data_IF_565498836666
#
_entry.id   IF_565498836666
#
_cell.length_a   1.000
_cell.length_b   1.000
_cell.length_c   1.000
_cell.angle_alpha   90.00
_cell.angle_beta   90.00
_cell.angle_gamma   90.00
#
_symmetry.space_group_name_H-M   'P 1'
#
loop_
_entity.id
_entity.type
_entity.pdbx_description
1 polymer ?
#
# COMPACT_ATOMS: atom_id res chain seq x y z
N UNK A 1 -30.48 -4.51 48.08
CA UNK A 1 -29.85 -3.62 47.59
C UNK A 1 -28.29 -3.89 46.61
N UNK A 2 -27.72 -4.64 47.53
CA UNK A 2 -26.23 -4.62 46.98
C UNK A 2 -25.96 -5.68 45.61
N UNK A 3 -26.75 -7.08 45.49
CA UNK A 3 -27.22 -7.28 44.19
C UNK A 3 -27.83 -6.36 42.87
N UNK A 4 -28.11 -5.17 43.25
CA UNK A 4 -29.01 -4.31 41.74
C UNK A 4 -27.42 -3.67 41.95
N UNK A 5 -26.80 -3.19 42.75
CA UNK A 5 -25.55 -2.12 42.52
C UNK A 5 -24.72 -2.91 41.47
N UNK A 6 -24.66 -4.00 41.86
CA UNK A 6 -23.22 -4.94 41.25
C UNK A 6 -24.14 -5.48 39.48
N UNK A 7 -25.04 -5.57 39.47
CA UNK A 7 -25.51 -5.68 38.33
C UNK A 7 -25.54 -4.67 37.44
N UNK A 8 -25.60 -3.20 37.97
CA UNK A 8 -25.44 -1.44 37.24
C UNK A 8 -23.97 -1.19 36.82
N UNK A 9 -23.32 -1.50 37.81
CA UNK A 9 -21.78 -1.14 37.54
C UNK A 9 -21.43 -2.39 36.20
N UNK A 10 -21.91 -3.12 36.55
CA UNK A 10 -21.30 -4.20 35.29
C UNK A 10 -22.19 -3.84 34.08
N UNK A 11 -23.20 -3.64 34.09
CA UNK A 11 -24.10 -2.75 32.69
C UNK A 11 -23.09 -1.71 32.18
N UNK A 12 -22.51 -0.75 33.06
CA UNK A 12 -21.52 0.19 33.11
C UNK A 12 -20.32 0.10 32.45
N UNK A 13 -19.74 -0.92 32.59
CA UNK A 13 -18.77 -1.62 32.31
C UNK A 13 -19.00 -2.31 30.73
N UNK A 14 -19.60 -2.90 30.27
CA UNK A 14 -20.15 -3.53 29.56
C UNK A 14 -20.00 -2.01 27.88
N UNK A 15 -21.03 -1.07 28.99
CA UNK A 15 -20.99 0.27 27.95
C UNK A 15 -19.94 0.98 27.49
N UNK A 16 -18.77 0.90 28.39
CA UNK A 16 -17.57 1.29 28.34
C UNK A 16 -16.47 0.59 27.26
N UNK A 17 -16.82 -0.65 27.26
CA UNK A 17 -15.96 -1.99 26.28
C UNK A 17 -16.16 -1.49 24.84
N UNK A 18 -16.87 -0.62 24.01
CA UNK A 18 -17.54 -1.11 22.65
C UNK A 18 -16.83 0.23 22.02
N UNK A 19 -15.48 0.11 22.24
CA UNK A 19 -14.51 1.27 22.26
C UNK A 19 -13.59 0.55 20.41
N UNK A 20 -14.05 -0.64 20.05
CA UNK A 20 -13.21 -1.34 18.92
C UNK A 20 -13.90 -0.36 17.79
N UNK A 21 -14.20 0.98 17.56
CA UNK A 21 -14.07 1.26 16.52
C UNK A 21 -13.65 1.32 15.17
N UNK A 22 -13.18 0.37 14.24
CA UNK A 22 -12.33 0.75 13.31
C UNK A 22 -12.74 1.62 12.13
N UNK A 23 -12.29 3.02 13.03
CA UNK A 23 -11.90 4.33 12.29
C UNK A 23 -11.07 4.32 11.21
N UNK A 24 -11.30 4.56 9.85
CA UNK A 24 -10.37 4.54 8.91
C UNK A 24 -9.05 5.49 9.26
N UNK A 25 -8.09 5.50 8.92
CA UNK A 25 -6.95 5.99 8.97
C UNK A 25 -7.16 7.51 8.82
N UNK A 26 -6.41 8.53 9.26
CA UNK A 26 -6.56 9.64 8.65
C UNK A 26 -5.60 10.24 7.46
N UNK A 27 -6.44 10.45 6.08
CA UNK A 27 -5.67 11.08 4.97
C UNK A 27 -4.71 11.69 4.80
N UNK A 28 -4.29 12.14 6.12
CA UNK A 28 -3.16 13.52 6.61
C UNK A 28 -1.25 12.33 6.91
N UNK A 29 -2.57 11.25 7.11
CA UNK A 29 -1.60 10.32 7.10
C UNK A 29 -0.54 9.68 5.83
N UNK A 30 -1.48 9.96 5.44
CA UNK A 30 -1.06 8.88 3.42
C UNK A 30 0.29 8.75 2.85
N UNK A 31 0.57 8.19 2.04
CA UNK A 31 2.26 7.92 1.84
C UNK A 31 2.18 9.47 1.10
N UNK A 32 3.47 9.94 1.58
CA UNK A 32 4.07 11.39 0.58
C UNK A 32 4.40 10.37 -1.07
N UNK A 33 4.92 11.74 -1.90
CA UNK A 33 5.22 11.48 -2.67
C UNK A 33 6.16 10.60 -3.30
N UNK A 34 7.14 10.91 -2.75
CA UNK A 34 8.36 9.71 -2.58
C UNK A 34 8.49 8.61 -2.43
N UNK A 35 7.68 8.12 -1.13
CA UNK A 35 7.32 7.01 -1.33
C UNK A 35 6.10 6.14 -2.57
N UNK A 36 5.44 6.90 -2.75
CA UNK A 36 4.61 6.87 -4.06
C UNK A 36 5.32 6.01 -5.11
N UNK A 37 6.67 6.80 -5.33
CA UNK A 37 7.21 6.66 -6.36
C UNK A 37 8.47 5.29 -6.44
N UNK A 38 8.64 5.55 -5.03
CA UNK A 38 9.76 4.30 -4.55
C UNK A 38 8.85 3.11 -5.04
N UNK A 39 7.46 2.84 -4.17
CA UNK A 39 6.38 2.11 -4.50
C UNK A 39 6.04 1.01 -5.64
N UNK A 40 6.30 2.55 -6.76
CA UNK A 40 5.81 1.99 -8.34
C UNK A 40 6.99 1.14 -8.74
N UNK A 41 8.22 1.90 -8.76
CA UNK A 41 9.61 1.64 -8.25
C UNK A 41 9.89 0.27 -8.39
N UNK A 42 9.66 -0.03 -7.05
CA UNK A 42 9.34 -1.20 -6.37
C UNK A 42 9.06 -2.82 -7.21
N UNK A 43 7.37 -2.25 -7.32
CA UNK A 43 6.62 -3.14 -8.33
C UNK A 43 6.93 -3.32 -9.89
N UNK A 44 7.19 -2.06 -10.42
CA UNK A 44 7.80 -2.17 -11.29
C UNK A 44 9.36 -3.07 -11.69
N UNK A 45 10.41 -3.31 -10.66
CA UNK A 45 11.57 -3.74 -10.73
C UNK A 45 11.11 -5.22 -10.61
N UNK A 46 10.17 -5.31 -9.57
CA UNK A 46 9.45 -6.64 -9.02
C UNK A 46 8.96 -7.73 -10.80
N UNK A 47 8.04 -6.73 -11.73
CA UNK A 47 7.51 -7.38 -13.24
C UNK A 47 8.80 -7.42 -13.84
N UNK A 48 9.59 -6.90 -13.79
CA UNK A 48 10.44 -6.72 -15.14
C UNK A 48 11.62 -7.86 -14.29
N UNK A 49 12.27 -8.56 -13.08
CA UNK A 49 13.26 -9.17 -13.01
C UNK A 49 12.51 -10.20 -13.19
N UNK A 50 11.20 -10.56 -12.88
CA UNK A 50 10.16 -12.12 -13.37
C UNK A 50 10.44 -12.01 -15.19
N UNK A 51 10.02 -11.24 -15.94
CA UNK A 51 9.92 -10.81 -17.07
C UNK A 51 11.52 -11.30 -17.87
N UNK A 52 12.35 -10.32 -17.13
CA UNK A 52 14.28 -10.43 -17.61
C UNK A 52 14.48 -12.12 -17.63
N UNK A 53 13.89 -12.61 -16.60
CA UNK A 53 14.56 -14.02 -15.77
C UNK A 53 14.00 -14.66 -17.54
N UNK A 54 13.01 -15.07 -17.90
CA UNK A 54 12.16 -15.62 -18.76
C UNK A 54 12.32 -15.17 -19.83
N UNK A 55 13.05 -14.26 -20.42
CA UNK A 55 13.39 -13.72 -22.04
C UNK A 55 14.71 -13.43 -21.87
N UNK A 56 15.92 -13.83 -20.79
CA UNK A 56 17.77 -14.27 -20.71
C UNK A 56 17.49 -12.72 -21.14
N UNK A 57 16.98 -11.56 -20.81
CA UNK A 57 17.40 -9.99 -21.29
C UNK A 57 17.80 -8.92 -20.06
N UNK A 58 18.71 -8.18 -20.26
CA UNK A 58 19.12 -7.57 -18.90
C UNK A 58 18.16 -6.42 -18.63
N UNK A 59 17.96 -6.07 -17.63
CA UNK A 59 16.79 -4.99 -17.09
C UNK A 59 16.93 -4.09 -17.55
N UNK A 60 15.41 -3.06 -18.06
CA UNK A 60 16.05 -1.86 -18.88
C UNK A 60 16.02 -0.45 -17.41
N UNK A 61 16.89 0.59 -17.59
CA UNK A 61 16.57 1.72 -16.91
C UNK A 61 15.26 2.43 -17.61
N UNK A 62 14.95 2.71 -16.52
CA UNK A 62 13.62 3.21 -16.69
C UNK A 62 13.51 4.49 -15.12
N UNK A 63 12.73 5.52 -15.92
CA UNK A 63 12.87 6.71 -14.86
C UNK A 63 11.31 7.11 -15.01
N UNK A 64 10.74 7.37 -13.44
CA UNK A 64 9.17 7.63 -13.44
C UNK A 64 8.93 8.92 -13.48
N UNK A 65 8.24 9.55 -14.23
CA UNK A 65 7.60 11.07 -14.32
C UNK A 65 6.36 11.05 -14.01
N UNK A 66 5.83 12.34 -13.80
CA UNK A 66 4.42 12.51 -13.71
C UNK A 66 3.56 11.84 -13.45
N UNK A 67 3.95 11.33 -12.09
CA UNK A 67 3.13 10.56 -10.69
C UNK A 67 1.87 11.71 -10.90
N UNK A 68 0.51 10.84 -10.91
CA UNK A 68 -0.94 11.47 -10.64
C UNK A 68 -1.97 10.56 -9.99
N UNK A 69 -2.12 10.71 -8.60
CA UNK A 69 -2.74 10.59 -8.40
C UNK A 69 -4.32 10.73 -7.96
N UNK A 70 -5.29 9.52 -8.77
CA UNK A 70 -6.44 9.82 -8.79
C UNK A 70 -7.68 9.31 -7.80
N UNK A 71 -7.23 8.21 -6.75
CA UNK A 71 -7.66 8.04 -5.35
C UNK A 71 -6.56 7.90 -4.25
N UNK A 72 -7.20 7.95 -3.03
CA UNK A 72 -6.50 7.33 -1.95
C UNK A 72 -8.19 6.66 -1.00
N UNK A 73 -7.74 5.65 -1.03
CA UNK A 73 -9.00 4.74 -0.07
C UNK A 73 -8.09 4.85 1.45
N UNK A 74 -8.45 5.48 2.48
CA UNK A 74 -7.96 4.53 3.63
C UNK A 74 -8.63 3.49 4.43
N UNK A 75 -8.34 2.51 4.68
CA UNK A 75 -8.31 1.27 5.64
C UNK A 75 -7.59 1.09 6.71
N UNK A 76 -7.97 -0.24 7.24
CA UNK A 76 -7.23 -0.73 8.35
C UNK A 76 -7.26 -2.18 7.72
N UNK A 77 -6.10 -2.60 8.17
CA UNK A 77 -5.43 -4.12 7.20
C UNK A 77 -4.54 -4.81 8.18
N UNK A 78 -4.69 -5.72 8.73
CA UNK A 78 -3.79 -6.47 9.69
C UNK A 78 -3.69 -5.37 10.93
N UNK A 79 -4.55 -4.80 11.46
CA UNK A 79 -4.45 -3.61 12.20
C UNK A 79 -3.54 -2.47 12.17
N UNK A 80 -3.16 -2.45 11.29
CA UNK A 80 -2.36 -1.74 10.56
C UNK A 80 -3.00 -0.27 9.41
N UNK A 81 -2.56 1.18 9.55
CA UNK A 81 -3.31 1.87 8.52
C UNK A 81 -2.70 1.48 7.30
N UNK A 82 -3.62 1.23 6.23
CA UNK A 82 -3.21 0.58 4.85
C UNK A 82 -4.41 1.50 3.85
N UNK A 83 -3.23 2.30 2.88
CA UNK A 83 -3.96 3.07 2.07
C UNK A 83 -4.20 2.45 0.41
N UNK A 84 -4.94 2.85 0.09
CA UNK A 84 -5.10 1.66 -1.36
C UNK A 84 -5.19 2.94 -2.12
N UNK A 85 -4.30 3.11 -3.19
CA UNK A 85 -3.87 4.53 -4.26
C UNK A 85 -3.97 3.98 -5.42
N UNK A 86 -4.53 4.33 -6.63
CA UNK A 86 -5.00 4.42 -7.72
C UNK A 86 -4.26 5.64 -8.57
N UNK A 87 -4.11 5.56 -9.85
CA UNK A 87 -3.54 6.54 -10.61
C UNK A 87 -2.83 6.18 -11.75
N UNK A 88 -2.29 7.47 -12.64
CA UNK A 88 -1.25 7.61 -13.93
C UNK A 88 -0.23 7.66 -13.36
N UNK A 89 0.74 7.16 -13.80
CA UNK A 89 2.56 7.61 -14.48
C UNK A 89 3.11 7.83 -15.63
N UNK A 90 4.10 8.07 -15.65
CA UNK A 90 5.03 8.40 -17.50
C UNK A 90 6.13 7.53 -16.97
N UNK A 91 6.20 6.13 -17.56
CA UNK A 91 7.65 5.82 -18.03
C UNK A 91 7.97 6.32 -18.59
N UNK A 92 9.56 6.38 -18.44
CA UNK A 92 10.70 6.52 -19.85
C UNK A 92 11.75 5.50 -19.87
N UNK A 93 11.87 5.15 -20.79
CA UNK A 93 12.79 3.79 -21.38
C UNK A 93 13.72 4.68 -21.80
N UNK A 94 15.20 4.72 -20.91
CA UNK A 94 16.40 5.27 -21.60
C UNK A 94 17.11 3.66 -22.23
N UNK A 95 16.60 3.69 -23.61
CA UNK A 95 17.90 2.53 -24.68
C UNK A 95 18.75 3.19 -25.37
N UNK A 96 19.69 2.45 -25.65
CA UNK A 96 20.87 3.66 -26.39
C UNK A 96 20.69 3.78 -27.35
N UNK A 97 19.46 3.05 -28.04
CA UNK A 97 19.54 3.54 -30.03
C UNK A 97 18.04 4.21 -29.96
N UNK A 98 17.09 4.64 -28.57
CA UNK A 98 15.85 5.00 -28.90
C UNK A 98 15.81 6.47 -27.57
N UNK A 99 15.28 7.66 -28.38
CA UNK A 99 15.13 8.87 -27.76
C UNK A 99 13.92 8.96 -26.99
N UNK A 100 14.01 8.24 -25.20
CA UNK A 100 13.44 8.63 -24.37
C UNK A 100 12.10 7.80 -24.47
N UNK A 101 11.55 6.75 -24.94
CA UNK A 101 9.95 6.46 -25.47
C UNK A 101 9.23 7.16 -24.11
N UNK A 102 8.19 7.84 -24.12
CA UNK A 102 7.25 7.39 -22.88
C UNK A 102 5.79 7.22 -22.62
N UNK A 103 6.05 6.26 -21.79
CA UNK A 103 4.54 5.20 -22.17
C UNK A 103 3.75 5.82 -20.56
N UNK A 104 2.43 6.08 -21.10
CA UNK A 104 1.47 6.31 -19.92
C UNK A 104 1.02 5.11 -19.30
N UNK A 105 1.02 5.08 -18.09
CA UNK A 105 0.70 3.68 -17.14
C UNK A 105 -0.26 3.53 -16.29
N UNK A 106 -0.87 2.87 -15.90
CA UNK A 106 -1.69 3.23 -14.77
C UNK A 106 -1.11 2.77 -13.22
N UNK A 107 -1.39 3.00 -12.41
CA UNK A 107 -0.79 2.07 -11.28
C UNK A 107 -1.94 1.99 -9.66
N UNK A 108 -1.90 1.14 -9.14
CA UNK A 108 -2.56 0.32 -8.04
C UNK A 108 -1.60 0.11 -7.24
N UNK A 109 -1.82 0.23 -5.65
CA UNK A 109 -1.13 0.31 -4.78
C UNK A 109 -1.64 0.38 -3.79
N UNK A 110 -0.81 -1.19 -2.41
CA UNK A 110 -1.79 -0.84 -1.23
C UNK A 110 -0.43 -0.75 -0.24
N UNK A 111 -0.30 0.79 0.40
CA UNK A 111 0.34 0.79 1.47
C UNK A 111 -0.17 0.55 2.66
N UNK A 112 1.16 0.12 3.28
CA UNK A 112 0.62 -0.15 4.66
C UNK A 112 1.72 0.44 5.74
N UNK A 113 1.39 1.50 6.27
CA UNK A 113 2.16 2.01 7.45
C UNK A 113 2.90 1.01 9.12
N UNK A 114 3.81 1.03 9.19
CA UNK A 114 4.39 0.44 10.11
C UNK A 114 3.97 0.93 11.55
N UNK A 115 3.78 0.50 12.75
CA UNK A 115 3.95 1.23 13.94
C UNK A 115 4.63 2.16 14.66
N UNK A 116 5.91 2.03 14.15
CA UNK A 116 6.50 2.98 14.39
C UNK A 116 6.60 4.34 13.46
N UNK A 117 5.82 4.22 12.24
CA UNK A 117 5.14 5.53 11.95
C UNK A 117 6.09 5.80 10.76
N UNK A 118 7.70 5.58 10.13
CA UNK A 118 8.27 5.87 9.87
C UNK A 118 8.90 4.99 8.33
N UNK A 119 7.99 4.29 8.24
CA UNK A 119 8.75 3.32 7.46
C UNK A 119 6.92 2.61 6.55
N UNK A 120 7.24 1.94 5.17
CA UNK A 120 6.01 1.98 4.65
C UNK A 120 6.27 0.04 3.73
N UNK A 121 5.17 -0.18 3.73
CA UNK A 121 5.14 -1.81 3.23
C UNK A 121 4.11 -1.93 1.79
N UNK A 122 4.74 -2.43 0.59
CA UNK A 122 3.81 -2.62 -0.53
C UNK A 122 3.26 -3.50 -0.19
N UNK A 123 2.11 -3.77 0.06
CA UNK A 123 1.20 -5.42 0.04
C UNK A 123 1.10 -5.69 -1.51
N UNK A 124 1.47 -6.66 -2.01
CA UNK A 124 0.46 -7.31 -3.08
C UNK A 124 0.00 -8.45 -2.75
N UNK A 125 -1.08 -8.57 -3.18
CA UNK A 125 -1.58 -9.86 -3.32
C UNK A 125 -1.40 -11.03 -3.54
N UNK A 126 -1.68 -12.50 -2.77
CA UNK A 126 -1.00 -13.49 -3.66
C UNK A 126 -2.33 -13.97 -4.23
N UNK A 127 -1.65 -14.10 -5.66
CA UNK A 127 -3.29 -14.85 -6.88
C UNK A 127 -3.35 -16.04 -6.50
N UNK A 128 -2.15 -16.73 -6.19
CA UNK A 128 -2.42 -18.35 -5.96
C UNK A 128 -2.88 -19.08 -4.91
N UNK A 129 -3.24 -17.63 -3.63
CA UNK A 129 -3.54 -18.22 -2.19
C UNK A 129 -5.58 -18.72 -2.81
N UNK A 130 -6.24 -19.16 -2.53
CA UNK A 130 -8.10 -19.18 -2.27
C UNK A 130 -8.08 -17.95 -1.07
N UNK A 131 -7.11 -17.54 -0.32
CA UNK A 131 -7.42 -16.91 1.17
C UNK A 131 -6.10 -15.41 1.28
N UNK A 132 -6.97 -14.51 2.01
CA UNK A 132 -6.68 -13.01 1.89
C UNK A 132 -5.14 -12.67 2.15
N UNK A 133 -4.27 -13.44 1.66
CA UNK A 133 -2.97 -13.69 1.82
C UNK A 133 -1.73 -12.51 1.09
N UNK A 134 -1.47 -11.70 1.30
CA UNK A 134 -0.22 -10.61 0.63
C UNK A 134 0.88 -11.20 1.21
N UNK A 135 1.78 -10.65 -0.21
CA UNK A 135 3.55 -10.37 -0.01
C UNK A 135 3.87 -9.32 0.44
N UNK A 136 4.19 -8.48 1.66
CA UNK A 136 4.54 -7.68 2.46
C UNK A 136 6.33 -7.38 2.09
N UNK A 137 7.07 -6.14 1.44
CA UNK A 137 7.71 -5.28 0.80
C UNK A 137 8.29 -4.67 1.74
N UNK A 138 8.89 -4.16 2.22
CA UNK A 138 9.49 -2.96 2.73
C UNK A 138 10.06 -1.96 1.69
N UNK A 139 9.49 -0.59 1.77
CA UNK A 139 10.13 0.13 0.40
C UNK A 139 11.17 1.01 1.60
N UNK A 140 12.50 1.35 0.88
CA UNK A 140 13.43 2.10 0.98
C UNK A 140 13.54 3.48 1.61
#
# INVERSE_FOLDING_TARGET
MLKIARILICFALYFIMTGCSVNPPPLEFAPDATTIEKAIALQINKKYGVLSTHLGTQKPTIEIEKINIRKIEPSNKFNLPTYHLTGDYLVVTKNNKNKGKKIKNSFTLNLQRQNAGKTWRLLLPDTNSSSDKYFSYQIP
#
